data_IF_364016277237
#
_entry.id   IF_364016277237
#
_cell.length_a   1.000
_cell.length_b   1.000
_cell.length_c   1.000
_cell.angle_alpha   90.00
_cell.angle_beta   90.00
_cell.angle_gamma   90.00
#
_symmetry.space_group_name_H-M   'P 1'
#
loop_
_entity.id
_entity.type
_entity.pdbx_description
1 polymer ?
#
# COMPACT_ATOMS: atom_id res chain seq x y z
N UNK A 1 -9.21 9.97 -8.95
CA UNK A 1 -9.54 8.45 -9.28
C UNK A 1 -8.69 7.63 -8.64
N UNK A 2 -8.00 8.07 -7.57
CA UNK A 2 -7.40 7.22 -6.64
C UNK A 2 -8.24 6.91 -5.73
N UNK A 3 -9.32 7.72 -5.01
CA UNK A 3 -10.35 7.58 -4.15
C UNK A 3 -11.26 6.39 -4.96
N UNK A 4 -11.33 6.36 -6.39
CA UNK A 4 -12.45 5.57 -6.51
C UNK A 4 -11.79 4.07 -6.60
N UNK A 5 -10.56 3.99 -5.78
CA UNK A 5 -10.30 2.54 -6.28
C UNK A 5 -9.70 2.19 -7.21
N UNK A 6 -9.52 2.92 -8.24
CA UNK A 6 -8.50 2.48 -9.81
C UNK A 6 -6.87 2.16 -9.71
N UNK A 7 -6.21 1.34 -10.15
CA UNK A 7 -4.71 1.37 -10.51
C UNK A 7 -4.04 2.33 -11.30
N UNK A 8 -2.92 3.34 -11.19
CA UNK A 8 -2.45 3.64 -12.57
C UNK A 8 -1.19 2.50 -13.22
N UNK A 9 -1.36 2.65 -14.48
CA UNK A 9 0.13 2.05 -15.22
C UNK A 9 1.36 2.73 -15.26
N UNK A 10 1.01 4.39 -15.03
CA UNK A 10 2.52 5.49 -14.22
C UNK A 10 3.30 4.81 -13.29
N UNK A 11 3.80 4.36 -13.08
CA UNK A 11 4.91 4.13 -12.18
C UNK A 11 4.78 4.46 -11.13
N UNK A 12 4.95 6.22 -11.00
CA UNK A 12 5.41 6.79 -9.91
C UNK A 12 4.35 7.42 -9.67
N UNK A 13 2.83 7.55 -10.15
CA UNK A 13 1.55 8.02 -10.24
C UNK A 13 1.41 6.59 -8.93
N UNK A 14 1.26 5.53 -9.81
CA UNK A 14 0.98 4.01 -9.02
C UNK A 14 1.41 3.80 -7.75
N UNK A 15 3.34 4.10 -7.37
CA UNK A 15 4.05 4.26 -5.85
C UNK A 15 3.37 5.05 -5.12
N UNK A 16 2.64 6.30 -5.86
CA UNK A 16 1.98 7.53 -4.59
C UNK A 16 0.62 6.92 -4.12
N UNK A 17 0.11 6.15 -5.18
CA UNK A 17 -1.26 5.79 -4.55
C UNK A 17 -1.14 4.37 -4.05
N UNK A 18 -0.46 3.73 -3.93
CA UNK A 18 -0.17 1.83 -3.30
C UNK A 18 0.42 2.67 -1.85
N UNK A 19 1.12 4.29 -1.69
CA UNK A 19 2.10 4.40 -0.49
C UNK A 19 0.28 5.10 0.39
N UNK A 20 -0.31 6.07 0.17
CA UNK A 20 -1.72 6.12 0.47
C UNK A 20 -2.42 5.05 1.12
N UNK A 21 -2.51 3.87 0.29
CA UNK A 21 -3.19 3.01 0.36
C UNK A 21 -2.74 2.13 1.57
N UNK A 22 -1.16 1.42 1.38
CA UNK A 22 -0.45 0.99 2.40
C UNK A 22 -0.48 1.73 4.23
N UNK A 23 -1.05 2.57 4.08
CA UNK A 23 -1.29 3.92 5.47
C UNK A 23 -2.82 3.65 5.97
N UNK A 24 -3.79 2.64 5.33
CA UNK A 24 -4.49 2.73 5.42
C UNK A 24 -5.08 2.12 7.26
N UNK A 25 -4.11 1.44 7.87
CA UNK A 25 -3.63 0.82 9.12
C UNK A 25 -3.54 1.86 10.07
N UNK A 26 -3.80 3.03 9.98
CA UNK A 26 -3.34 4.04 10.58
C UNK A 26 -4.93 4.76 11.16
N UNK A 27 -6.15 4.22 10.11
CA UNK A 27 -7.70 4.87 10.67
C UNK A 27 -8.20 2.99 10.41
N UNK A 28 -7.62 1.97 11.22
CA UNK A 28 -8.16 0.58 11.21
C UNK A 28 -8.71 -0.58 10.24
N UNK A 29 -8.15 0.07 8.82
CA UNK A 29 -8.49 -0.41 7.53
C UNK A 29 -7.12 -1.03 7.19
N UNK A 30 -7.25 -2.72 6.70
CA UNK A 30 -6.29 -3.07 5.90
C UNK A 30 -6.14 -2.81 4.21
N UNK A 31 -5.18 -2.29 4.04
CA UNK A 31 -5.00 -2.40 2.46
C UNK A 31 -5.25 -3.58 1.75
N UNK A 32 -5.89 -3.10 0.51
CA UNK A 32 -6.32 -4.21 -0.16
C UNK A 32 -5.14 -4.64 -1.28
N UNK A 33 -4.54 -5.98 -1.67
CA UNK A 33 -3.60 -6.31 -2.60
C UNK A 33 -4.64 -6.18 -3.68
N UNK A 34 -5.66 -5.99 -4.42
CA UNK A 34 -6.21 -5.42 -5.54
C UNK A 34 -6.37 -4.32 -6.43
N UNK A 35 -6.49 -3.46 -5.09
CA UNK A 35 -6.30 -2.23 -5.47
C UNK A 35 -4.52 -1.39 -5.56
N UNK A 36 -3.48 -2.30 -5.51
CA UNK A 36 -2.57 -1.70 -5.79
C UNK A 36 -1.82 -1.69 -7.35
N UNK A 37 -1.27 -0.71 -7.44
CA UNK A 37 -0.56 -0.37 -8.92
C UNK A 37 0.29 -1.50 -9.27
N UNK A 38 1.51 -1.08 -7.88
CA UNK A 38 3.38 -1.80 -8.48
C UNK A 38 3.09 -3.10 -7.84
N UNK A 39 3.23 -4.20 -8.31
CA UNK A 39 4.61 -5.21 -7.69
C UNK A 39 4.93 -5.45 -6.43
N UNK A 40 5.20 -3.98 -6.02
CA UNK A 40 5.85 -3.92 -4.72
C UNK A 40 4.47 -3.70 -3.68
N UNK A 41 3.36 -3.09 -4.28
CA UNK A 41 2.51 -2.56 -3.35
C UNK A 41 1.50 -3.55 -3.50
N UNK A 42 1.59 -4.34 -4.10
CA UNK A 42 0.55 -5.95 -4.14
C UNK A 42 1.32 -6.82 -2.97
N UNK A 43 2.80 -7.13 -3.21
CA UNK A 43 3.56 -7.63 -1.80
C UNK A 43 3.06 -7.06 -0.84
N UNK A 44 3.56 -5.79 -0.27
CA UNK A 44 3.50 -4.91 0.97
C UNK A 44 1.85 -5.29 1.70
N UNK A 45 0.89 -5.07 0.53
CA UNK A 45 -0.42 -4.99 0.84
C UNK A 45 -1.16 -6.62 1.55
N UNK A 46 -0.19 -7.38 1.28
CA UNK A 46 -0.20 -9.09 1.43
C UNK A 46 0.53 -9.17 3.18
N UNK A 47 1.42 -8.16 4.07
CA UNK A 47 1.90 -7.93 5.08
C UNK A 47 0.98 -7.21 6.08
N UNK A 48 1.08 -7.73 7.59
CA UNK A 48 0.41 -7.40 8.57
C UNK A 48 1.61 -6.06 8.48
N UNK A 49 0.33 -4.66 8.82
CA UNK A 49 0.73 -3.24 9.57
C UNK A 49 2.86 -3.61 10.06
N UNK A 50 2.64 -4.19 11.16
CA UNK A 50 3.87 -4.49 11.98
C UNK A 50 4.99 -5.34 11.18
N UNK A 51 4.79 -5.99 10.03
CA UNK A 51 5.46 -6.61 9.29
C UNK A 51 6.09 -6.30 8.10
N UNK A 52 5.49 -4.77 8.02
CA UNK A 52 5.88 -4.03 6.61
C UNK A 52 6.90 -2.95 7.35
N UNK A 53 6.74 -2.34 8.54
CA UNK A 53 7.40 -1.37 9.29
C UNK A 53 8.45 -1.86 9.74
N UNK A 54 8.63 -3.72 9.72
CA UNK A 54 9.94 -3.60 10.38
C UNK A 54 10.81 -4.17 9.25
N UNK A 55 10.27 -4.46 7.88
CA UNK A 55 10.84 -4.36 6.31
C UNK A 55 11.66 -3.42 6.58
N UNK A 56 11.24 -2.37 6.87
CA UNK A 56 12.10 -0.99 6.98
C UNK A 56 13.05 -0.20 7.62
N UNK A 57 13.08 -1.36 8.83
CA UNK A 57 13.96 -1.37 10.07
C UNK A 57 13.40 -0.16 10.88
N UNK A 58 11.66 0.31 11.01
CA UNK A 58 11.12 1.47 11.87
C UNK A 58 10.65 0.23 13.39
N UNK A 59 10.95 0.47 14.17
CA UNK A 59 10.77 0.24 15.42
C UNK A 59 9.23 0.30 15.28
N UNK A 60 8.33 -0.57 16.41
CA UNK A 60 7.24 -0.31 16.69
C UNK A 60 6.54 0.63 17.72
#
# INVERSE_FOLDING_TARGET
>A
DHEKGRVSQDPTIGACWDADRLDLDRVGKAPDPDLMSTPTGKKLALLRANDRRRLVGVKP
#
